data_IF_389148230961
#
_entry.id   IF_389148230961
#
_cell.length_a   1.000
_cell.length_b   1.000
_cell.length_c   1.000
_cell.angle_alpha   90.00
_cell.angle_beta   90.00
_cell.angle_gamma   90.00
#
_symmetry.space_group_name_H-M   'P 1'
#
loop_
_entity.id
_entity.type
_entity.pdbx_description
1 polymer ?
#
# COMPACT_ATOMS: atom_id res chain seq x y z
N UNK A 1 19.15 45.91 -67.63
CA UNK A 1 19.26 44.61 -67.70
C UNK A 1 19.94 44.09 -66.10
N UNK A 2 19.32 45.13 -65.28
CA UNK A 2 19.96 44.44 -63.63
C UNK A 2 18.88 44.70 -62.91
N UNK A 3 17.78 44.40 -62.89
CA UNK A 3 16.53 44.37 -62.02
C UNK A 3 15.98 43.41 -61.64
N UNK A 4 16.09 42.27 -62.65
CA UNK A 4 15.76 40.71 -62.25
C UNK A 4 16.19 39.51 -61.60
N UNK A 5 17.84 39.64 -61.35
CA UNK A 5 18.07 38.73 -60.30
C UNK A 5 18.08 39.34 -59.10
N UNK A 6 17.56 40.42 -58.37
CA UNK A 6 17.63 40.53 -56.67
C UNK A 6 16.44 40.44 -56.42
N UNK A 7 15.36 39.98 -56.73
CA UNK A 7 14.12 38.95 -56.17
C UNK A 7 14.39 38.10 -55.99
N UNK A 8 15.00 36.64 -56.39
CA UNK A 8 15.34 35.29 -56.83
C UNK A 8 15.93 34.98 -55.39
N UNK A 9 16.52 35.61 -54.27
CA UNK A 9 17.52 35.38 -53.94
C UNK A 9 16.71 36.06 -52.18
N UNK A 10 15.71 36.62 -52.16
CA UNK A 10 15.32 37.09 -50.91
C UNK A 10 14.34 35.79 -50.64
N UNK A 11 13.68 35.19 -51.02
CA UNK A 11 12.27 33.65 -51.09
C UNK A 11 12.58 32.65 -50.69
N UNK A 12 14.54 32.73 -50.71
CA UNK A 12 14.73 31.27 -49.97
C UNK A 12 15.55 31.41 -48.90
N UNK A 13 15.64 32.70 -48.29
CA UNK A 13 16.12 32.56 -47.04
C UNK A 13 14.55 33.14 -46.07
N UNK A 14 13.78 33.04 -46.19
CA UNK A 14 12.99 32.75 -45.04
C UNK A 14 11.63 31.47 -45.02
N UNK A 15 12.78 30.56 -45.81
CA UNK A 15 11.80 28.88 -45.74
C UNK A 15 12.57 28.23 -44.70
N UNK A 16 13.66 28.55 -44.12
CA UNK A 16 14.31 27.67 -42.98
C UNK A 16 13.98 28.23 -41.88
N UNK A 17 13.35 29.16 -40.87
CA UNK A 17 13.06 29.39 -40.09
C UNK A 17 11.68 28.91 -39.34
N UNK A 18 10.61 27.48 -39.90
CA UNK A 18 9.29 27.95 -39.33
C UNK A 18 9.83 25.86 -38.86
N UNK A 19 10.82 25.30 -39.00
CA UNK A 19 10.66 24.09 -38.08
C UNK A 19 11.71 23.96 -36.56
N UNK A 20 11.55 25.29 -36.13
CA UNK A 20 11.57 24.69 -34.82
C UNK A 20 10.72 24.87 -34.08
N UNK A 21 9.39 24.25 -34.20
CA UNK A 21 8.49 23.44 -33.34
C UNK A 21 8.94 22.68 -32.18
N UNK A 22 8.85 22.95 -31.13
CA UNK A 22 9.17 22.54 -29.84
C UNK A 22 8.94 21.33 -29.73
N UNK A 23 9.86 20.59 -30.04
CA UNK A 23 9.82 19.23 -29.48
C UNK A 23 10.09 19.83 -27.82
N UNK A 24 9.45 20.21 -26.78
CA UNK A 24 9.89 20.19 -25.88
C UNK A 24 9.86 18.08 -25.18
N UNK A 25 11.47 18.04 -26.05
CA UNK A 25 11.85 16.64 -25.36
C UNK A 25 12.05 16.42 -23.83
N UNK A 26 10.71 15.67 -23.49
CA UNK A 26 10.99 15.37 -21.85
C UNK A 26 11.90 15.34 -21.26
N UNK A 27 12.40 16.68 -20.13
CA UNK A 27 13.42 16.63 -19.50
C UNK A 27 13.90 15.42 -18.63
N UNK A 28 14.92 14.91 -18.06
CA UNK A 28 15.39 14.32 -17.19
C UNK A 28 14.13 13.90 -16.25
N UNK A 29 13.92 15.23 -15.45
CA UNK A 29 13.07 15.47 -14.63
C UNK A 29 11.90 15.57 -14.70
N UNK A 30 11.72 15.20 -16.16
CA UNK A 30 10.18 14.39 -16.04
C UNK A 30 10.26 13.04 -15.83
N UNK A 31 11.40 12.36 -16.45
CA UNK A 31 11.44 11.01 -16.24
C UNK A 31 11.42 10.57 -14.45
N UNK A 32 11.90 11.37 -13.71
CA UNK A 32 11.69 11.17 -12.28
C UNK A 32 10.22 12.16 -11.55
N UNK A 33 10.51 11.41 -10.49
CA UNK A 33 9.08 12.33 -9.39
C UNK A 33 8.18 12.41 -9.97
N UNK A 34 7.06 13.24 -9.62
CA UNK A 34 5.78 13.31 -9.31
C UNK A 34 5.10 12.91 -10.93
N UNK A 35 5.62 13.55 -11.68
CA UNK A 35 5.07 12.96 -13.29
C UNK A 35 5.82 11.98 -13.89
N UNK A 36 6.75 11.34 -12.89
CA UNK A 36 7.38 10.08 -13.82
C UNK A 36 6.07 9.26 -14.53
N UNK A 37 6.92 8.64 -15.45
CA UNK A 37 5.68 7.81 -16.85
C UNK A 37 5.62 5.95 -15.65
N UNK A 38 4.72 5.37 -16.13
CA UNK A 38 5.04 4.18 -15.80
C UNK A 38 6.05 3.62 -16.15
N UNK A 39 6.97 2.71 -15.58
CA UNK A 39 8.29 1.91 -15.83
C UNK A 39 7.24 1.11 -17.32
N UNK A 40 8.42 0.48 -18.39
CA UNK A 40 7.71 0.03 -19.01
C UNK A 40 7.54 -1.53 -18.54
N UNK A 41 8.58 -2.47 -17.43
CA UNK A 41 8.29 -3.28 -17.03
C UNK A 41 6.53 -3.16 -16.32
N UNK A 42 6.34 -2.34 -15.28
CA UNK A 42 4.90 -2.32 -14.71
C UNK A 42 3.78 -2.29 -15.73
N UNK A 43 3.89 -1.38 -17.18
CA UNK A 43 3.25 -1.96 -18.15
C UNK A 43 3.37 -2.84 -18.79
N UNK A 44 3.97 -3.93 -19.06
CA UNK A 44 4.10 -5.69 -19.58
C UNK A 44 3.54 -6.16 -18.35
N UNK A 45 3.28 -5.68 -17.15
CA UNK A 45 2.65 -6.24 -15.70
C UNK A 45 0.91 -6.25 -16.12
N UNK A 46 0.82 -4.75 -16.27
CA UNK A 46 -0.68 -4.17 -16.67
C UNK A 46 -1.34 -5.17 -17.71
N UNK A 47 -0.55 -4.99 -18.91
CA UNK A 47 -1.14 -5.31 -20.36
C UNK A 47 -1.07 -6.87 -19.92
N UNK A 48 0.16 -7.97 -19.57
CA UNK A 48 -0.25 -9.65 -19.11
C UNK A 48 -1.45 -10.06 -18.17
N UNK A 49 -1.80 -8.66 -17.47
CA UNK A 49 -3.18 -9.01 -16.13
C UNK A 49 -4.41 -8.76 -16.83
N UNK A 50 -4.37 -8.08 -18.07
CA UNK A 50 -5.94 -7.52 -18.54
C UNK A 50 -6.53 -6.38 -17.81
N UNK A 51 -5.50 -5.74 -18.01
CA UNK A 51 -5.68 -4.46 -16.61
C UNK A 51 -5.06 -2.79 -17.80
N UNK A 52 -6.47 -2.14 -17.61
CA UNK A 52 -5.90 -0.91 -18.38
C UNK A 52 -4.81 0.18 -17.49
N UNK A 53 -4.15 0.75 -18.39
CA UNK A 53 -3.16 1.64 -17.52
C UNK A 53 -3.67 2.81 -16.75
N UNK A 54 -5.05 3.14 -17.38
CA UNK A 54 -5.83 4.16 -15.98
C UNK A 54 -7.03 3.68 -15.39
N UNK A 55 -6.80 2.04 -15.15
CA UNK A 55 -8.02 1.76 -14.68
C UNK A 55 -7.91 1.53 -13.04
N UNK A 56 -8.95 1.38 -12.30
CA UNK A 56 -8.24 1.81 -11.00
C UNK A 56 -7.95 0.92 -10.28
N UNK A 57 -7.10 1.24 -9.48
CA UNK A 57 -6.54 0.42 -8.30
C UNK A 57 -6.80 0.45 -6.48
N UNK A 58 -6.41 -0.22 -5.73
CA UNK A 58 -6.78 -0.88 -4.64
C UNK A 58 -5.39 -0.95 -3.87
N UNK A 59 -5.12 -0.30 -2.65
CA UNK A 59 -4.25 -0.66 -1.85
C UNK A 59 -4.28 -1.67 -0.70
N UNK A 60 -3.66 -2.46 -0.44
CA UNK A 60 -3.31 -3.83 0.96
C UNK A 60 -2.02 -4.11 1.32
N UNK A 61 -1.75 -3.39 2.59
CA UNK A 61 -0.64 -3.10 3.58
C UNK A 61 -0.89 -4.21 4.69
N UNK A 62 0.05 -5.19 4.57
CA UNK A 62 0.31 -6.25 5.86
C UNK A 62 1.29 -5.53 7.04
N UNK A 63 1.44 -4.93 7.92
CA UNK A 63 2.56 -4.43 8.64
C UNK A 63 3.31 -5.22 9.20
N UNK A 64 3.32 -6.57 9.48
CA UNK A 64 3.65 -8.02 10.41
C UNK A 64 4.72 -8.60 8.69
N UNK A 65 4.34 -8.75 7.59
CA UNK A 65 4.88 -9.21 6.70
C UNK A 65 6.02 -7.84 6.02
N UNK A 66 5.48 -6.34 6.58
CA UNK A 66 6.17 -5.26 6.11
C UNK A 66 6.10 -5.54 4.00
N UNK A 67 4.71 -5.45 3.76
CA UNK A 67 4.57 -5.29 2.58
C UNK A 67 3.18 -4.21 2.34
N UNK A 68 3.23 -4.03 0.78
CA UNK A 68 2.30 -3.41 0.52
C UNK A 68 1.94 -4.17 -1.20
N UNK A 69 0.02 -4.26 -1.42
CA UNK A 69 0.13 -5.05 -2.64
C UNK A 69 -0.38 -4.21 -2.85
N UNK A 70 -0.38 -3.68 -4.32
CA UNK A 70 -1.38 -3.38 -5.37
C UNK A 70 -1.74 -3.89 -6.22
N UNK A 71 -3.68 -3.53 -5.97
CA UNK A 71 -4.58 -4.22 -7.08
C UNK A 71 -5.37 -3.94 -7.73
N UNK A 72 -5.23 -4.43 -9.24
CA UNK A 72 -5.70 -3.55 -9.89
C UNK A 72 -6.86 -3.71 -10.69
N UNK A 73 -7.63 -2.79 -11.34
CA UNK A 73 -9.29 -3.25 -12.15
C UNK A 73 -8.95 -4.19 -13.22
N UNK A 74 -9.29 -5.36 -13.68
CA UNK A 74 -9.15 -5.57 -14.76
C UNK A 74 -10.49 -5.51 -15.79
N UNK A 75 -10.08 -5.83 -17.06
CA UNK A 75 -11.29 -5.64 -17.47
C UNK A 75 -13.01 -6.39 -17.73
N UNK A 76 -13.07 -7.21 -16.79
CA UNK A 76 -13.90 -7.75 -16.45
C UNK A 76 -14.67 -7.26 -14.54
N UNK A 77 -14.03 -5.95 -14.37
CA UNK A 77 -14.04 -5.10 -13.20
C UNK A 77 -13.98 -5.63 -12.27
N UNK A 78 -13.37 -7.12 -11.81
CA UNK A 78 -12.59 -7.67 -10.68
C UNK A 78 -11.83 -7.02 -10.55
N UNK A 79 -10.57 -7.07 -9.44
CA UNK A 79 -9.41 -6.75 -9.52
C UNK A 79 -8.69 -7.62 -9.21
N UNK A 80 -7.43 -7.71 -9.71
CA UNK A 80 -6.00 -8.36 -9.63
C UNK A 80 -4.88 -7.87 -9.31
N UNK A 81 -3.94 -8.91 -8.67
CA UNK A 81 -2.73 -8.04 -7.70
C UNK A 81 -2.33 -8.08 -8.78
N UNK A 82 -2.01 -6.59 -8.82
CA UNK A 82 -0.51 -6.52 -10.27
C UNK A 82 0.96 -6.55 -9.47
N UNK A 83 1.59 -5.70 -8.11
CA UNK A 83 2.49 -5.92 -7.96
C UNK A 83 2.55 -5.39 -6.35
N UNK A 84 3.62 -6.63 -5.82
CA UNK A 84 3.75 -6.49 -4.38
C UNK A 84 5.17 -5.88 -3.63
N UNK A 85 5.04 -4.70 -2.99
CA UNK A 85 6.43 -3.73 -2.97
C UNK A 85 6.57 -4.07 -1.37
N UNK A 86 7.90 -4.04 -0.93
CA UNK A 86 8.12 -4.21 0.29
C UNK A 86 7.95 -2.63 1.10
N UNK A 87 7.86 -2.95 2.21
CA UNK A 87 8.13 -1.35 3.14
C UNK A 87 9.03 -1.46 3.73
N UNK A 88 9.63 -0.78 3.44
CA UNK A 88 11.14 -0.33 4.41
C UNK A 88 11.25 0.20 5.82
N UNK A 89 10.06 1.10 6.12
CA UNK A 89 10.11 1.30 7.52
C UNK A 89 8.41 1.53 7.54
N UNK A 90 8.36 0.89 9.16
CA UNK A 90 6.96 1.36 9.82
C UNK A 90 7.07 1.50 11.38
N UNK A 91 6.87 2.46 11.62
CA UNK A 91 6.82 2.21 13.33
C UNK A 91 5.11 2.25 14.75
N UNK A 92 6.27 1.89 15.67
CA UNK A 92 5.28 1.18 16.62
C UNK A 92 4.75 0.38 16.76
N UNK A 93 4.09 -0.82 16.68
CA UNK A 93 3.22 -1.87 17.52
C UNK A 93 2.31 -2.64 16.37
N UNK A 94 1.65 -3.47 16.33
CA UNK A 94 0.50 -4.11 15.59
C UNK A 94 -0.80 -3.23 16.44
N UNK A 95 -1.63 -3.62 15.93
CA UNK A 95 -3.02 -2.41 16.97
C UNK A 95 -3.10 -0.87 16.07
N UNK A 96 -3.85 -0.33 16.22
CA UNK A 96 -4.72 0.74 15.43
C UNK A 96 -3.98 1.97 16.67
N UNK A 97 -3.88 2.80 15.53
CA UNK A 97 -3.06 4.28 16.05
C UNK A 97 -4.47 4.92 17.02
N UNK A 98 -3.67 5.52 18.60
CA UNK A 98 -4.60 6.06 19.17
C UNK A 98 -4.78 7.61 19.48
N UNK A 99 -3.42 8.02 19.79
CA UNK A 99 -3.33 9.38 20.45
C UNK A 99 -1.98 9.58 19.12
N UNK A 100 -2.19 11.17 18.90
CA UNK A 100 -1.09 11.80 18.06
C UNK A 100 0.32 11.96 19.02
N UNK A 101 1.22 11.89 18.39
CA UNK A 101 2.77 11.57 18.84
C UNK A 101 2.97 9.99 19.11
N UNK A 102 2.02 9.05 19.54
CA UNK A 102 2.54 7.91 19.40
C UNK A 102 3.30 7.64 19.06
N UNK A 103 3.63 7.52 17.78
CA UNK A 103 4.43 6.85 16.67
C UNK A 103 3.87 5.45 15.83
N UNK A 104 2.64 5.59 15.91
CA UNK A 104 1.67 3.90 15.61
C UNK A 104 1.72 4.24 14.04
N UNK A 105 2.08 3.44 13.46
CA UNK A 105 1.37 3.22 11.68
C UNK A 105 -0.24 2.60 12.46
N UNK A 106 -0.80 3.39 11.35
CA UNK A 106 -2.93 3.00 11.67
C UNK A 106 -2.88 1.68 11.13
N UNK A 107 -3.84 1.12 11.38
CA UNK A 107 -4.67 0.16 11.04
C UNK A 107 -6.15 0.56 10.42
N UNK A 108 -6.53 -0.07 9.67
CA UNK A 108 -7.82 0.25 9.28
C UNK A 108 -7.98 0.47 7.60
N UNK A 109 -9.50 1.06 7.34
CA UNK A 109 -9.76 1.09 5.89
C UNK A 109 -9.73 2.76 5.73
N UNK A 110 -9.16 2.97 4.56
CA UNK A 110 -8.81 4.57 4.26
C UNK A 110 -9.18 4.78 3.03
N UNK A 111 -9.73 5.92 2.66
CA UNK A 111 -9.83 6.45 1.54
C UNK A 111 -9.09 7.40 0.75
N UNK A 112 -8.64 7.36 -0.18
CA UNK A 112 -7.13 8.33 -0.49
C UNK A 112 -7.43 8.74 -2.47
N UNK A 113 -8.17 10.11 -1.87
CA UNK A 113 -8.39 10.67 -3.27
C UNK A 113 -6.84 12.17 -3.67
N UNK A 114 -7.19 12.08 -5.17
CA UNK A 114 -6.43 12.91 -5.89
C UNK A 114 -5.52 14.15 -5.00
N UNK A 115 -6.45 14.94 -3.95
CA UNK A 115 -6.17 16.11 -2.73
C UNK A 115 -5.38 15.58 -1.90
N UNK A 116 -4.86 13.83 -1.67
CA UNK A 116 -3.92 13.27 -0.75
C UNK A 116 -2.23 12.83 -1.48
N UNK A 117 -2.37 13.46 -2.62
CA UNK A 117 -1.11 13.35 -2.95
C UNK A 117 -0.31 14.32 -2.96
N UNK A 118 0.79 14.09 -2.22
CA UNK A 118 2.27 15.48 -2.44
C UNK A 118 3.08 15.34 -2.63
N UNK A 119 3.42 16.08 -3.80
CA UNK A 119 4.27 15.86 -5.11
C UNK A 119 5.54 16.66 -4.59
N UNK A 120 5.70 17.41 -3.22
CA UNK A 120 6.56 18.09 -2.70
C UNK A 120 7.01 17.86 -1.29
N UNK A 121 6.79 16.54 -1.03
CA UNK A 121 6.98 15.92 -0.13
C UNK A 121 8.75 15.95 0.59
N UNK A 122 8.65 16.32 1.70
CA UNK A 122 10.57 16.25 2.15
C UNK A 122 10.79 14.80 1.99
N UNK A 123 9.83 13.57 2.00
CA UNK A 123 10.26 12.30 1.57
C UNK A 123 10.37 11.80 0.12
N UNK A 124 10.54 12.73 -0.36
CA UNK A 124 10.64 12.35 -1.87
C UNK A 124 9.26 12.67 -2.78
N UNK A 125 8.38 11.36 -2.46
CA UNK A 125 7.07 11.48 -3.09
C UNK A 125 6.28 10.64 -1.88
N UNK A 126 5.04 11.90 -1.83
CA UNK A 126 4.07 11.06 -0.43
C UNK A 126 2.74 11.13 -1.14
N UNK A 127 1.90 10.72 -0.28
CA UNK A 127 0.03 10.74 -0.16
C UNK A 127 -0.73 10.34 1.43
N UNK A 128 -1.37 11.09 1.78
CA UNK A 128 -2.09 10.62 3.21
C UNK A 128 -3.01 9.95 2.67
N UNK A 129 -3.16 9.10 3.90
CA UNK A 129 -3.91 7.72 3.67
C UNK A 129 -5.31 8.09 4.23
N UNK A 130 -5.32 9.17 4.90
CA UNK A 130 -6.51 9.99 5.24
C UNK A 130 -7.44 9.72 6.93
N UNK A 131 -6.04 9.39 7.47
CA UNK A 131 -6.32 9.41 9.15
C UNK A 131 -6.54 10.68 9.46
N UNK A 132 -7.28 10.34 10.49
CA UNK A 132 -8.35 9.92 10.78
C UNK A 132 -9.50 9.50 10.09
N UNK A 133 -10.17 8.55 9.95
CA UNK A 133 -11.14 8.10 8.94
C UNK A 133 -12.65 8.24 10.33
N UNK A 134 -13.62 7.86 10.16
CA UNK A 134 -15.13 7.92 10.66
C UNK A 134 -14.83 7.05 11.85
N UNK A 135 -14.10 5.76 11.57
CA UNK A 135 -14.16 5.20 12.71
C UNK A 135 -13.04 5.31 13.91
N UNK A 136 -12.00 5.93 13.47
CA UNK A 136 -10.96 6.60 14.16
C UNK A 136 -11.51 7.64 15.12
N UNK A 137 -11.93 8.73 14.51
CA UNK A 137 -12.95 9.46 14.71
C UNK A 137 -13.86 9.50 15.91
N UNK A 138 -14.95 8.43 15.88
CA UNK A 138 -15.88 7.71 16.40
C UNK A 138 -15.31 6.93 17.69
N UNK A 139 -14.06 6.75 17.72
CA UNK A 139 -12.95 6.07 19.01
C UNK A 139 -12.75 7.28 19.83
N UNK A 140 -12.61 8.34 19.80
CA UNK A 140 -11.80 9.67 19.93
C UNK A 140 -10.15 9.30 19.75
N UNK A 141 -10.23 8.43 18.07
CA UNK A 141 -8.68 8.40 18.18
C UNK A 141 -7.93 9.97 17.40
N UNK A 142 -6.83 10.22 17.83
CA UNK A 142 -6.26 11.22 17.54
C UNK A 142 -4.91 11.59 16.42
N UNK A 143 -4.43 12.68 16.17
CA UNK A 143 -3.43 12.36 15.06
C UNK A 143 -3.99 12.84 13.51
N UNK A 144 -2.65 13.32 12.45
CA UNK A 144 -2.78 13.30 11.28
C UNK A 144 -1.90 13.43 10.59
N UNK A 145 -1.69 13.68 8.95
CA UNK A 145 -0.69 13.56 8.41
C UNK A 145 -0.15 12.26 8.53
N UNK A 146 -0.92 11.44 8.01
CA UNK A 146 -0.19 9.74 8.36
C UNK A 146 0.06 9.36 6.82
N UNK A 147 1.39 9.04 6.33
CA UNK A 147 1.51 8.91 4.72
C UNK A 147 2.29 7.94 4.48
N UNK A 148 2.07 7.24 3.27
CA UNK A 148 2.85 6.83 2.53
C UNK A 148 4.24 7.32 2.11
N UNK A 149 5.10 7.60 1.94
CA UNK A 149 6.21 8.04 1.47
C UNK A 149 7.58 7.60 1.09
N UNK A 150 8.50 7.73 0.32
CA UNK A 150 9.73 7.69 0.15
C UNK A 150 11.02 7.81 1.15
N UNK A 151 12.22 7.96 0.86
CA UNK A 151 13.43 8.12 2.02
C UNK A 151 13.25 6.89 3.20
N UNK A 152 12.85 5.90 3.35
CA UNK A 152 12.74 4.37 4.13
C UNK A 152 12.92 5.05 5.54
N UNK A 153 12.31 6.34 5.61
CA UNK A 153 12.69 6.66 7.03
C UNK A 153 10.75 6.64 8.19
N UNK A 154 10.71 6.23 8.93
CA UNK A 154 9.27 6.49 9.58
C UNK A 154 9.25 6.90 11.35
N UNK A 155 8.34 7.35 11.70
CA UNK A 155 7.59 8.46 12.55
C UNK A 155 6.18 7.90 13.09
N UNK A 156 5.55 6.89 12.52
CA UNK A 156 4.36 6.79 12.46
C UNK A 156 3.60 6.70 11.07
N UNK A 157 4.02 6.65 9.83
CA UNK A 157 3.80 6.31 8.72
C UNK A 157 4.39 4.66 8.08
N UNK A 158 4.48 4.74 7.01
CA UNK A 158 4.57 4.10 5.85
C UNK A 158 6.05 4.00 4.48
N UNK A 159 7.20 4.79 5.00
CA UNK A 159 7.76 3.91 4.43
C UNK A 159 8.62 3.19 3.30
N UNK A 160 8.67 3.58 2.09
CA UNK A 160 9.10 3.01 0.91
C UNK A 160 10.62 3.32 0.01
N UNK A 161 11.02 2.73 -0.32
CA UNK A 161 12.21 2.96 -1.36
C UNK A 161 11.53 4.26 -2.38
N UNK A 162 12.47 5.10 -2.45
CA UNK A 162 12.30 6.39 -3.55
C UNK A 162 11.82 6.09 -5.10
N UNK A 163 12.15 4.58 -5.75
CA UNK A 163 11.77 4.47 -6.69
C UNK A 163 10.42 3.22 -6.99
N UNK A 164 10.40 2.61 -5.48
CA UNK A 164 8.62 2.09 -5.50
C UNK A 164 7.86 3.04 -4.84
N UNK A 165 8.12 3.97 -4.65
CA UNK A 165 6.84 5.21 -4.07
C UNK A 165 6.67 6.15 -5.31
N UNK A 166 7.54 5.90 -6.71
CA UNK A 166 7.36 6.59 -7.91
C UNK A 166 6.53 5.77 -8.29
N UNK A 167 6.47 4.47 -8.51
CA UNK A 167 5.93 4.10 -9.51
C UNK A 167 4.36 3.58 -8.99
N UNK A 168 4.31 3.57 -7.43
CA UNK A 168 3.07 3.57 -6.49
C UNK A 168 2.33 4.94 -7.03
N UNK A 169 2.83 6.24 -7.00
CA UNK A 169 2.08 7.32 -7.12
C UNK A 169 1.97 7.93 -8.35
N UNK A 170 2.84 7.25 -9.52
CA UNK A 170 2.80 6.79 -11.08
C UNK A 170 1.06 6.31 -10.92
N UNK A 171 1.25 4.99 -10.15
CA UNK A 171 -0.08 4.39 -10.76
C UNK A 171 -1.65 4.87 -10.32
N UNK A 172 -1.14 6.03 -9.14
CA UNK A 172 -2.39 7.06 -8.24
C UNK A 172 -3.02 7.58 -9.04
N UNK A 173 -1.47 8.34 -10.06
CA UNK A 173 -2.11 9.36 -10.78
C UNK A 173 -2.71 8.89 -12.29
N UNK A 174 -2.57 7.59 -12.60
CA UNK A 174 -3.06 6.99 -13.53
C UNK A 174 -4.31 6.86 -13.59
N UNK A 175 -5.00 6.13 -12.32
CA UNK A 175 -6.26 5.74 -11.95
C UNK A 175 -6.55 7.13 -11.86
N UNK A 176 -6.46 8.21 -11.13
CA UNK A 176 -7.35 9.38 -11.20
C UNK A 176 -7.68 10.20 -12.48
N UNK A 177 -6.53 9.75 -13.36
CA UNK A 177 -6.89 10.10 -14.66
C UNK A 177 -7.99 9.61 -15.32
N UNK A 178 -8.10 8.39 -15.17
CA UNK A 178 -9.33 6.97 -15.53
C UNK A 178 -10.27 7.41 -14.94
N UNK A 179 -10.33 8.77 -14.38
CA UNK A 179 -11.70 9.03 -13.36
C UNK A 179 -11.75 7.92 -12.18
N UNK A 180 -10.99 7.57 -11.45
CA UNK A 180 -11.14 6.79 -10.02
C UNK A 180 -11.40 7.85 -9.20
N UNK A 181 -12.61 8.46 -8.53
CA UNK A 181 -12.35 9.76 -7.42
C UNK A 181 -11.55 9.32 -5.96
N UNK A 182 -11.35 8.37 -5.46
CA UNK A 182 -10.94 7.68 -4.83
C UNK A 182 -10.47 6.45 -4.99
N UNK A 183 -9.04 5.85 -4.02
CA UNK A 183 -8.94 4.38 -4.12
C UNK A 183 -8.80 3.87 -2.58
N UNK A 184 -9.29 2.79 -2.26
CA UNK A 184 -9.05 2.06 -1.02
C UNK A 184 -8.12 1.46 -0.53
N UNK A 185 -7.40 2.29 0.82
CA UNK A 185 -6.02 1.65 1.49
C UNK A 185 -6.48 0.91 2.34
N UNK A 186 -6.26 -0.28 2.61
CA UNK A 186 -6.21 -1.22 3.65
C UNK A 186 -5.07 -1.62 4.30
N UNK A 187 -4.61 -0.91 5.43
CA UNK A 187 -4.00 -1.22 6.54
C UNK A 187 -4.21 -2.48 7.11
N UNK A 188 -4.01 -3.31 7.48
CA UNK A 188 -4.33 -4.76 7.42
C UNK A 188 -2.47 -4.72 8.23
N UNK A 189 -2.93 -5.56 9.87
CA UNK A 189 -1.73 -6.16 11.10
C UNK A 189 -1.36 -6.74 10.71
N UNK A 190 -1.38 -7.62 9.68
CA UNK A 190 -1.07 -9.07 9.21
C UNK A 190 -2.14 -10.07 8.06
N UNK A 191 -1.59 -10.67 7.15
CA UNK A 191 -2.52 -11.27 5.98
C UNK A 191 -3.26 -11.75 6.81
N UNK A 192 -4.43 -11.76 6.86
CA UNK A 192 -5.75 -12.25 7.51
C UNK A 192 -6.16 -13.53 7.71
N UNK A 193 -5.27 -14.54 7.30
CA UNK A 193 -5.34 -15.79 7.52
C UNK A 193 -5.95 -16.90 9.31
N UNK A 194 -6.11 -17.63 8.93
CA UNK A 194 -6.46 -18.34 10.08
C UNK A 194 -5.74 -18.47 11.15
N UNK A 195 -4.30 -18.85 10.25
CA UNK A 195 -2.96 -19.14 11.09
C UNK A 195 -2.18 -17.91 11.84
N UNK A 196 -2.67 -16.62 11.11
CA UNK A 196 -2.23 -15.63 11.35
C UNK A 196 -2.82 -15.16 13.01
N UNK A 197 -4.38 -15.39 12.34
CA UNK A 197 -5.46 -14.91 13.60
C UNK A 197 -5.46 -16.07 14.58
N UNK A 198 -4.84 -16.91 14.91
CA UNK A 198 -4.36 -18.23 16.00
C UNK A 198 -3.24 -17.79 16.74
N UNK A 199 -2.10 -17.19 15.64
CA UNK A 199 -1.02 -17.08 16.67
C UNK A 199 -1.28 -15.38 17.63
N UNK A 200 -2.11 -14.58 17.01
CA UNK A 200 -2.79 -13.21 17.41
C UNK A 200 -3.57 -13.18 18.37
N UNK A 201 -4.17 -14.49 18.72
CA UNK A 201 -5.62 -14.44 19.35
C UNK A 201 -5.55 -14.32 20.66
N UNK A 202 -3.97 -14.25 21.75
CA UNK A 202 -4.21 -13.67 22.74
C UNK A 202 -4.00 -11.97 22.84
N UNK A 203 -4.12 -11.27 21.82
CA UNK A 203 -3.53 -9.64 21.92
C UNK A 203 -4.92 -9.39 21.96
N UNK A 204 -4.76 -8.23 22.91
CA UNK A 204 -5.65 -6.93 23.49
C UNK A 204 -6.62 -6.04 22.23
N UNK A 205 -5.66 -6.46 20.65
CA UNK A 205 -6.57 -5.76 19.79
C UNK A 205 -6.85 -7.10 18.93
N UNK A 206 -6.95 -8.26 19.47
CA UNK A 206 -7.97 -9.52 19.15
C UNK A 206 -9.43 -8.75 18.25
N UNK A 207 -10.15 -8.83 18.93
CA UNK A 207 -11.53 -8.12 18.57
C UNK A 207 -11.45 -6.85 17.67
N UNK A 208 -10.52 -5.69 17.11
CA UNK A 208 -10.40 -5.28 16.38
C UNK A 208 -9.89 -5.58 15.09
N UNK A 209 -9.20 -6.69 15.08
CA UNK A 209 -8.60 -7.67 13.91
C UNK A 209 -9.57 -8.33 13.63
N UNK A 210 -10.56 -8.99 14.42
CA UNK A 210 -11.76 -9.53 13.46
C UNK A 210 -12.99 -8.94 13.20
N UNK A 211 -12.41 -7.74 13.50
CA UNK A 211 -13.22 -6.67 12.19
C UNK A 211 -12.65 -6.14 10.95
N UNK A 212 -11.49 -6.40 11.16
CA UNK A 212 -10.91 -5.81 10.06
C UNK A 212 -10.44 -6.80 9.11
N UNK A 213 -10.84 -8.14 9.50
CA UNK A 213 -10.50 -9.32 8.85
C UNK A 213 -12.46 -9.57 7.79
N UNK A 214 -13.34 -8.96 9.02
CA UNK A 214 -14.49 -9.09 8.13
C UNK A 214 -14.24 -8.75 6.54
N UNK A 215 -14.00 -7.35 6.44
CA UNK A 215 -13.44 -6.59 5.30
C UNK A 215 -12.74 -7.05 4.66
N UNK A 216 -11.37 -8.04 5.16
CA UNK A 216 -11.04 -8.81 4.08
C UNK A 216 -10.93 -9.66 3.63
N UNK A 217 -12.06 -10.15 4.11
CA UNK A 217 -12.73 -11.60 3.87
C UNK A 217 -13.58 -11.54 2.29
N UNK A 218 -14.56 -10.55 2.75
CA UNK A 218 -15.31 -9.84 1.86
C UNK A 218 -14.57 -9.31 -0.03
N UNK A 219 -13.27 -8.57 0.23
CA UNK A 219 -12.29 -8.48 -1.16
C UNK A 219 -11.99 -9.65 -1.29
N UNK A 220 -11.32 -10.68 -0.71
CA UNK A 220 -11.05 -11.68 -1.04
C UNK A 220 -11.88 -13.44 -1.43
N UNK A 221 -13.42 -12.84 -1.46
CA UNK A 221 -14.22 -13.25 -2.08
C UNK A 221 -14.79 -12.86 -3.33
N UNK A 222 -14.58 -10.98 -3.33
CA UNK A 222 -15.52 -11.22 -4.37
C UNK A 222 -14.33 -10.11 -5.14
N UNK A 223 -13.03 -10.22 -4.84
CA UNK A 223 -12.29 -9.22 -5.60
C UNK A 223 -12.52 -8.06 -6.36
N UNK A 224 -13.37 -6.90 -5.14
CA UNK A 224 -14.12 -5.99 -5.33
C UNK A 224 -13.94 -4.90 -4.08
N UNK A 225 -13.76 -4.14 -4.29
CA UNK A 225 -13.44 -2.80 -2.91
C UNK A 225 -14.60 -3.25 -1.95
N UNK A 226 -14.85 -3.21 -1.06
CA UNK A 226 -15.55 -3.39 0.06
C UNK A 226 -16.44 -1.61 0.10
N UNK A 227 -17.59 -1.74 -0.09
CA UNK A 227 -18.07 -0.83 0.80
C UNK A 227 -18.02 0.01 2.25
N UNK A 228 -17.67 0.34 3.10
CA UNK A 228 -17.25 0.46 4.48
C UNK A 228 -17.59 2.15 5.02
N UNK A 229 -18.69 1.41 5.83
CA UNK A 229 -19.13 2.16 6.97
C UNK A 229 -19.10 2.22 8.53
N UNK A 230 -19.49 2.98 8.80
CA UNK A 230 -19.03 3.12 10.15
C UNK A 230 -20.79 3.36 11.03
N UNK A 231 -20.83 2.51 12.13
CA UNK A 231 -22.12 2.81 13.37
C UNK A 231 -21.78 2.20 14.37
N UNK A 232 -22.20 2.87 15.52
CA UNK A 232 -21.87 2.04 17.06
C UNK A 232 -20.18 1.87 17.14
N UNK A 233 -19.46 3.28 16.62
CA UNK A 233 -18.04 3.06 16.42
C UNK A 233 -17.26 1.71 16.26
N UNK A 234 -18.22 1.23 15.22
CA UNK A 234 -17.56 -0.14 14.67
C UNK A 234 -17.55 -0.21 12.86
N UNK A 235 -16.81 -0.45 12.14
CA UNK A 235 -16.40 -1.01 10.74
C UNK A 235 -17.84 -2.00 10.86
N UNK A 236 -18.56 -1.55 9.76
CA UNK A 236 -19.73 -2.37 8.82
C UNK A 236 -19.39 -2.22 7.31
N UNK A 237 -19.90 -3.84 6.74
CA UNK A 237 -19.51 -3.45 5.31
C UNK A 237 -20.73 -3.86 4.38
N UNK A 238 -20.75 -3.30 3.29
CA UNK A 238 -21.68 -3.37 2.73
C UNK A 238 -23.10 -2.81 2.73
N UNK A 239 -22.95 -1.78 4.07
CA UNK A 239 -24.59 -1.91 4.66
C UNK A 239 -25.14 -0.40 3.92
N UNK A 240 -25.89 -0.67 4.18
CA UNK A 240 -27.26 0.51 3.49
C UNK A 240 -28.25 0.65 4.35
N UNK A 241 -28.64 1.79 4.38
CA UNK A 241 -29.92 1.80 5.66
C UNK A 241 -31.09 1.98 4.12
N UNK A 242 -32.43 1.41 4.52
CA UNK A 242 -33.33 1.08 3.57
C UNK A 242 -33.84 2.36 2.90
N UNK A 243 -33.68 3.74 3.47
CA UNK A 243 -33.99 5.20 3.27
C UNK A 243 -32.75 5.79 2.40
N UNK A 244 -31.78 5.34 2.59
CA UNK A 244 -30.69 5.98 1.96
C UNK A 244 -29.90 6.85 2.61
N UNK A 245 -30.02 7.53 3.66
CA UNK A 245 -29.43 8.46 4.42
C UNK A 245 -27.58 7.68 4.66
N UNK A 246 -26.99 8.58 5.20
CA UNK A 246 -25.93 7.65 5.37
C UNK A 246 -25.50 7.79 6.77
N UNK A 247 -24.92 6.22 6.77
CA UNK A 247 -24.64 5.75 8.64
C UNK A 247 -24.21 6.79 9.41
N UNK A 248 -24.60 7.04 10.40
CA UNK A 248 -23.77 7.97 11.51
C UNK A 248 -22.80 6.87 12.34
N UNK A 249 -21.49 7.48 12.65
CA UNK A 249 -20.80 6.62 13.15
C UNK A 249 -20.87 6.48 14.53
N UNK A 250 -21.83 6.85 15.50
CA UNK A 250 -22.24 6.52 16.97
C UNK A 250 -23.38 6.14 16.70
N UNK A 251 -24.29 5.95 15.88
CA UNK A 251 -26.03 5.91 15.55
C UNK A 251 -25.62 3.99 15.37
N UNK A 252 -27.58 3.99 15.70
CA UNK A 252 -27.23 2.54 15.35
C UNK A 252 -26.94 1.81 14.06
N UNK A 253 -26.67 0.51 14.15
CA UNK A 253 -26.13 -0.06 12.62
C UNK A 253 -27.39 -1.08 12.33
N UNK A 254 -27.68 -0.78 10.66
CA UNK A 254 -28.93 -1.44 10.20
C UNK A 254 -28.32 -2.88 10.62
N UNK A 255 -29.43 -3.81 10.15
CA UNK A 255 -29.31 -5.14 9.77
C UNK A 255 -28.69 -5.42 8.20
N UNK A 256 -27.77 -5.87 8.59
CA UNK A 256 -26.85 -5.79 7.02
C UNK A 256 -27.08 -7.90 7.08
N UNK A 257 -27.84 -8.48 5.62
CA UNK A 257 -28.01 -9.77 5.36
C UNK A 257 -26.13 -10.08 4.63
N UNK A 258 -25.74 -10.97 5.31
CA UNK A 258 -24.63 -11.64 5.11
C UNK A 258 -24.49 -12.53 4.02
N UNK A 259 -23.60 -12.42 3.05
CA UNK A 259 -23.89 -13.23 1.61
C UNK A 259 -23.44 -14.72 2.70
N UNK A 260 -24.01 -15.35 2.22
CA UNK A 260 -23.79 -17.23 2.74
C UNK A 260 -22.71 -17.36 2.36
N UNK A 261 -21.98 -17.16 1.14
CA UNK A 261 -20.85 -17.72 1.67
C UNK A 261 -19.38 -17.02 2.29
N UNK A 262 -19.72 -15.95 2.65
CA UNK A 262 -18.63 -14.92 3.82
C UNK A 262 -19.47 -15.57 5.38
N UNK A 263 -20.48 -15.99 5.20
CA UNK A 263 -20.99 -16.93 6.33
C UNK A 263 -19.78 -18.19 6.58
N UNK A 264 -20.15 -18.62 6.03
CA UNK A 264 -19.72 -20.06 5.39
C UNK A 264 -17.70 -20.23 5.39
N UNK A 265 -17.06 -19.05 4.84
CA UNK A 265 -15.89 -18.79 4.77
C UNK A 265 -15.50 -18.22 6.63
N UNK A 266 -16.42 -17.65 7.15
CA UNK A 266 -16.11 -17.04 8.39
C UNK A 266 -15.63 -18.31 9.64
N UNK A 267 -17.00 -19.04 9.37
CA UNK A 267 -17.75 -20.48 10.08
C UNK A 267 -16.12 -21.25 10.11
N UNK A 268 -16.14 -21.64 8.62
CA UNK A 268 -14.39 -22.40 8.36
C UNK A 268 -13.51 -21.56 8.95
N UNK A 269 -13.06 -20.28 9.11
CA UNK A 269 -12.13 -19.98 9.18
C UNK A 269 -11.64 -20.04 11.16
N UNK A 270 -12.82 -19.62 11.51
CA UNK A 270 -12.89 -19.17 12.99
C UNK A 270 -13.05 -21.42 13.42
N UNK A 271 -13.14 -22.27 13.31
CA UNK A 271 -12.88 -23.60 12.93
C UNK A 271 -11.70 -24.30 13.42
N UNK A 272 -11.20 -23.70 12.32
CA UNK A 272 -9.28 -23.49 12.19
C UNK A 272 -8.88 -23.29 12.84
N UNK A 273 -9.24 -21.59 13.31
CA UNK A 273 -8.44 -20.56 13.85
C UNK A 273 -8.51 -21.64 14.94
N UNK A 274 -9.52 -22.00 15.58
CA UNK A 274 -9.19 -22.81 17.02
C UNK A 274 -8.87 -23.91 17.37
N UNK A 275 -8.78 -25.10 16.05
CA UNK A 275 -7.90 -25.87 15.89
C UNK A 275 -6.32 -26.17 15.66
N UNK A 276 -5.77 -24.66 15.00
CA UNK A 276 -4.63 -24.49 15.29
C UNK A 276 -4.44 -23.87 16.63
N UNK A 277 -4.93 -22.79 17.41
CA UNK A 277 -4.62 -22.46 18.67
C UNK A 277 -4.12 -23.46 19.55
N UNK A 278 -5.73 -24.61 20.01
CA UNK A 278 -5.65 -25.78 20.58
C UNK A 278 -4.06 -26.36 20.33
N UNK A 279 -3.56 -26.49 19.53
CA UNK A 279 -2.22 -27.15 19.19
C UNK A 279 -0.94 -26.35 19.30
N UNK A 280 -1.22 -25.01 19.43
CA UNK A 280 0.10 -23.99 19.75
C UNK A 280 0.81 -24.50 20.85
N UNK A 281 2.07 -24.30 20.84
CA UNK A 281 2.88 -23.74 22.41
C UNK A 281 2.79 -22.73 22.78
N UNK A 282 2.94 -22.15 24.21
CA UNK A 282 2.90 -21.00 24.68
C UNK A 282 3.70 -19.62 23.60
N UNK A 283 4.76 -20.24 23.04
CA UNK A 283 6.27 -19.56 22.68
C UNK A 283 5.66 -19.42 21.18
N UNK A 284 4.78 -20.19 20.75
CA UNK A 284 4.08 -20.56 19.17
C UNK A 284 3.11 -19.00 19.20
N UNK A 285 2.28 -18.78 20.00
CA UNK A 285 1.41 -17.61 20.40
C UNK A 285 2.32 -16.44 19.84
N UNK A 286 2.28 -15.36 18.97
CA UNK A 286 2.97 -14.39 18.56
C UNK A 286 3.00 -13.21 19.70
N UNK A 287 3.57 -13.34 20.40
CA UNK A 287 3.92 -12.24 21.54
C UNK A 287 4.56 -11.18 20.54
N UNK A 288 3.13 -10.27 20.69
CA UNK A 288 3.32 -9.26 19.50
C UNK A 288 4.38 -8.66 19.89
N UNK A 289 5.57 -8.20 19.02
CA UNK A 289 6.96 -7.64 19.47
C UNK A 289 6.46 -6.32 19.91
N UNK A 290 6.54 -6.92 21.66
CA UNK A 290 6.33 -5.03 22.25
C UNK A 290 7.93 -4.94 21.58
N UNK A 291 7.68 -3.93 21.23
CA UNK A 291 8.82 -2.75 20.56
C UNK A 291 9.09 -2.70 21.45
N UNK A 292 10.27 -3.70 22.60
CA UNK A 292 10.69 -3.23 23.47
C UNK A 292 11.99 -3.38 23.37
N UNK A 293 12.93 -2.22 23.67
CA UNK A 293 14.38 -2.27 23.65
C UNK A 293 14.84 -3.17 24.59
N UNK A 294 16.14 -3.46 24.59
CA UNK A 294 17.19 -4.40 25.41
C UNK A 294 16.52 -4.19 26.72
N UNK A 295 16.14 -2.86 27.16
CA UNK A 295 16.45 -2.65 28.54
C UNK A 295 14.52 -2.44 29.03
N UNK A 296 14.12 -3.12 28.48
CA UNK A 296 12.49 -2.83 28.70
C UNK A 296 11.76 -1.45 28.53
N UNK A 297 12.73 -0.55 27.68
CA UNK A 297 12.10 0.54 27.67
C UNK A 297 12.03 0.09 26.07
N UNK A 298 10.33 1.29 25.45
CA UNK A 298 10.17 1.12 24.76
C UNK A 298 11.56 1.55 23.33
N UNK A 299 11.51 0.49 22.47
CA UNK A 299 12.50 1.22 21.17
C UNK A 299 12.11 2.44 20.83
N UNK A 300 13.30 3.71 20.30
CA UNK A 300 13.01 4.61 19.70
C UNK A 300 12.60 4.29 18.26
N UNK A 301 11.89 5.39 17.77
CA UNK A 301 11.18 4.73 16.33
C UNK A 301 12.52 4.76 15.68
N UNK A 302 13.89 5.18 16.25
CA UNK A 302 14.94 5.00 14.72
C UNK A 302 15.42 3.59 14.99
N UNK A 303 15.50 3.12 16.62
CA UNK A 303 15.96 1.72 16.58
C UNK A 303 15.00 1.22 15.57
N UNK A 304 13.69 1.60 15.68
CA UNK A 304 13.27 0.38 15.08
C UNK A 304 12.99 0.49 13.63
N UNK A 305 12.91 1.86 13.34
CA UNK A 305 13.02 2.27 11.49
C UNK A 305 14.68 1.94 11.34
N UNK A 306 15.65 1.70 11.95
CA UNK A 306 17.23 0.76 11.67
C UNK A 306 16.82 -0.75 11.41
N UNK A 307 15.97 -1.52 12.61
CA UNK A 307 15.56 -2.69 12.35
C UNK A 307 15.14 -2.69 11.06
N UNK A 308 14.06 -2.24 10.48
CA UNK A 308 13.01 -2.79 9.46
C UNK A 308 13.99 -2.22 8.23
N UNK A 309 14.80 -1.14 8.26
CA UNK A 309 15.80 -0.64 7.24
C UNK A 309 16.53 -2.01 7.31
N UNK A 310 16.81 -2.81 8.10
CA UNK A 310 17.80 -3.43 8.06
C UNK A 310 17.26 -4.60 8.10
N UNK A 311 16.58 -5.33 7.93
CA UNK A 311 15.64 -6.14 7.07
C UNK A 311 15.21 -6.16 5.86
N UNK A 312 14.66 -4.55 5.54
CA UNK A 312 14.26 -4.17 4.03
C UNK A 312 15.90 -4.16 3.19
N UNK A 313 16.89 -4.79 4.10
CA UNK A 313 18.06 -4.18 2.98
C UNK A 313 18.81 -2.92 2.88
N UNK A 314 18.09 -1.85 3.98
CA UNK A 314 18.69 -0.78 4.03
C UNK A 314 19.87 -0.64 5.34
N UNK A 315 20.76 0.33 5.40
CA UNK A 315 21.34 1.40 6.43
C UNK A 315 20.61 2.54 7.05
N UNK A 316 20.88 2.97 8.26
CA UNK A 316 20.24 3.68 8.92
C UNK A 316 19.83 4.87 8.20
N UNK A 317 20.89 5.46 7.64
CA UNK A 317 20.78 6.69 6.51
C UNK A 317 19.68 6.42 4.84
N UNK A 318 19.27 4.97 5.08
CA UNK A 318 18.17 4.80 3.73
C UNK A 318 18.73 4.39 2.83
N UNK A 319 19.89 4.17 2.66
CA UNK A 319 20.87 3.66 1.71
C UNK A 319 21.20 1.76 1.91
N UNK A 320 20.82 1.53 0.70
CA UNK A 320 21.14 0.00 0.26
C UNK A 320 22.18 -0.28 1.12
N UNK A 321 21.89 -1.31 1.83
CA UNK A 321 23.32 -2.11 2.32
C UNK A 321 23.63 -3.36 1.24
N UNK A 322 24.75 -3.16 0.53
CA UNK A 322 25.31 -3.40 -0.47
C UNK A 322 25.41 -4.49 -0.82
N UNK A 323 24.56 -5.87 -1.76
CA UNK A 323 24.59 -7.43 -2.07
C UNK A 323 24.66 -8.19 -0.76
N UNK A 324 24.48 -8.00 0.68
CA UNK A 324 24.07 -9.06 1.68
C UNK A 324 23.38 -10.24 1.13
N UNK A 325 22.00 -9.46 1.37
CA UNK A 325 20.90 -10.22 0.39
C UNK A 325 20.85 -11.09 -0.62
N UNK A 326 21.71 -10.45 -1.93
CA UNK A 326 22.08 -10.80 -3.19
C UNK A 326 23.13 -12.00 -3.21
N UNK A 327 23.52 -11.79 -2.69
CA UNK A 327 24.98 -12.97 -1.72
C UNK A 327 24.38 -14.04 -1.36
N UNK A 328 23.41 -13.77 -0.21
CA UNK A 328 23.12 -15.13 0.57
C UNK A 328 21.97 -15.61 -0.61
N UNK A 329 21.14 -15.11 -1.65
CA UNK A 329 20.46 -15.63 -2.67
C UNK A 329 21.28 -16.18 -3.96
N UNK A 330 22.47 -15.43 -4.15
CA UNK A 330 23.60 -16.29 -5.07
C UNK A 330 24.35 -17.20 -4.74
N UNK A 331 24.06 -16.94 -3.52
CA UNK A 331 24.59 -18.50 -2.84
C UNK A 331 24.04 -19.84 -2.66
N UNK A 332 22.69 -19.65 -2.47
CA UNK A 332 21.37 -20.18 -2.34
C UNK A 332 21.10 -21.29 -3.42
N UNK A 333 21.06 -20.07 -4.70
CA UNK A 333 20.65 -20.35 -6.10
C UNK A 333 21.97 -21.26 -6.59
N UNK A 334 23.41 -20.90 -6.21
CA UNK A 334 24.63 -21.92 -6.48
C UNK A 334 24.58 -22.98 -6.38
N UNK A 335 24.43 -23.49 -4.66
CA UNK A 335 24.39 -24.48 -4.09
C UNK A 335 23.47 -25.57 -4.49
N UNK A 336 22.20 -25.19 -5.00
CA UNK A 336 20.69 -25.55 -5.90
C UNK A 336 21.61 -26.59 -6.90
N UNK A 337 22.08 -25.28 -7.78
CA UNK A 337 22.64 -25.87 -9.12
C UNK A 337 24.20 -26.95 -9.04
N UNK A 338 24.57 -26.46 -7.95
CA UNK A 338 26.01 -27.36 -7.64
C UNK A 338 25.35 -29.22 -7.09
N UNK A 339 23.90 -29.13 -6.30
CA UNK A 339 23.52 -30.23 -6.25
C UNK A 339 22.46 -31.01 -7.01
N UNK A 340 22.25 -30.18 -7.90
CA UNK A 340 21.27 -30.64 -9.43
C UNK A 340 22.47 -31.03 -10.47
N UNK A 341 23.93 -30.85 -10.32
CA UNK A 341 24.88 -31.28 -11.38
C UNK A 341 25.58 -32.40 -10.04
N UNK A 342 25.36 -32.51 -9.11
CA UNK A 342 26.25 -34.13 -8.65
C UNK A 342 24.78 -35.62 -9.00
N UNK A 343 23.46 -35.10 -9.61
CA UNK A 343 22.57 -35.88 -9.23
C UNK A 343 22.79 -36.50 -10.80
N UNK A 344 23.45 -35.52 -11.62
CA UNK A 344 23.81 -36.55 -13.23
C UNK A 344 25.41 -37.02 -13.96
#
# INVERSE_FOLDING_TARGET
>A
MTIRRAVAMAVLASGLMALSACQKGAGIEDLLGPNAPLPPSLVKLIKTGEMGENSPILLRLYKEESELEVWKQKTDGTFALLKTYPICAWSGKLGPKKVEGDRQAPEGFYNIGPGSLNPESSYHLAFDIGYPNAYDKANGFTGQHLMVHGSCNSSGCYAMDDKQVEELYALARHAFQGGQREFQFQAMPFRMTPQNMARHSNSEHYAFWRMLKEGSDRFDLTHRPVAVGVCEKRYVFDAQLSDGRTLTPTGECPAVAEPAELVAKRQADEALEKQIAATMTPDQFAVVPNLVYKTGQPISAEAYAAEQHRRAGYDREGKPLGNARTSMFKNLLQKRDATERERD
#
